data_IF_619331012205
#
_entry.id   IF_619331012205
#
_cell.length_a   1.000
_cell.length_b   1.000
_cell.length_c   1.000
_cell.angle_alpha   90.00
_cell.angle_beta   90.00
_cell.angle_gamma   90.00
#
_symmetry.space_group_name_H-M   'P 1'
#
loop_
_entity.id
_entity.type
_entity.pdbx_description
1 polymer ?
#
# COMPACT_ATOMS: atom_id res chain seq x y z
N UNK A 1 -14.36 -10.22 -21.76
CA UNK A 1 -13.15 -10.45 -20.40
C UNK A 1 -12.95 -9.44 -20.27
N UNK A 2 -12.36 -9.79 -18.52
CA UNK A 2 -12.37 -8.02 -18.17
C UNK A 2 -10.50 -7.62 -18.02
N UNK A 3 -9.99 -7.06 -18.77
CA UNK A 3 -8.07 -6.63 -18.79
C UNK A 3 -7.93 -7.08 -17.14
N UNK A 4 -7.18 -7.72 -16.93
CA UNK A 4 -6.33 -7.32 -15.71
C UNK A 4 -5.38 -6.57 -15.58
N UNK A 5 -4.68 -6.11 -16.16
CA UNK A 5 -3.28 -5.41 -16.78
C UNK A 5 -2.78 -5.39 -17.82
N UNK A 6 -3.21 -4.06 -18.12
CA UNK A 6 -3.24 -2.84 -19.63
C UNK A 6 -1.86 -1.92 -19.50
N UNK A 7 -0.93 -2.40 -20.63
CA UNK A 7 0.03 -1.82 -20.97
C UNK A 7 1.03 -1.50 -19.83
N UNK A 8 1.33 -2.23 -19.22
CA UNK A 8 2.10 -1.48 -17.57
C UNK A 8 3.22 -2.21 -17.75
N UNK A 9 4.37 -0.87 -17.76
CA UNK A 9 5.79 -0.65 -17.86
C UNK A 9 6.38 -0.19 -16.64
N UNK A 10 7.66 -1.01 -16.09
CA UNK A 10 7.62 -0.38 -14.65
C UNK A 10 9.38 -1.20 -14.36
N UNK A 11 9.98 -0.61 -13.39
CA UNK A 11 11.37 -1.05 -12.86
C UNK A 11 11.31 -1.02 -11.84
N UNK A 12 11.72 -2.44 -10.93
CA UNK A 12 12.35 -2.43 -9.63
C UNK A 12 13.78 -2.29 -9.83
N UNK A 13 14.35 -1.41 -9.05
CA UNK A 13 15.89 -1.07 -9.00
C UNK A 13 16.38 -1.68 -7.53
N UNK A 14 17.52 -2.47 -7.67
CA UNK A 14 18.14 -2.72 -6.48
C UNK A 14 18.98 -1.63 -5.72
N UNK A 15 18.49 -2.09 -4.54
CA UNK A 15 19.02 -1.43 -2.95
C UNK A 15 17.59 -0.56 -2.69
N UNK A 16 16.20 -0.33 -3.36
CA UNK A 16 15.19 0.45 -3.19
C UNK A 16 13.88 -0.53 -2.38
N UNK A 17 13.12 0.04 -2.04
CA UNK A 17 12.04 -0.67 -1.61
C UNK A 17 10.74 0.23 -2.80
N UNK A 18 10.52 -0.59 -4.09
CA UNK A 18 9.24 -0.16 -4.74
C UNK A 18 7.95 -0.28 -4.11
N UNK A 19 7.05 0.53 -3.65
CA UNK A 19 5.47 0.09 -3.28
C UNK A 19 5.04 0.09 -4.57
N UNK A 20 3.49 -0.99 -4.93
CA UNK A 20 2.51 -1.41 -5.79
C UNK A 20 1.64 -1.14 -5.15
N UNK A 21 0.94 0.21 -5.30
CA UNK A 21 -0.18 0.58 -4.78
C UNK A 21 -1.03 0.80 -5.42
N UNK A 22 -2.51 0.57 -4.83
CA UNK A 22 -3.25 -0.10 -6.31
C UNK A 22 -4.56 -0.69 -4.98
N UNK A 23 -6.06 -0.03 -5.33
CA UNK A 23 -7.35 -0.77 -4.84
C UNK A 23 -7.08 -2.39 -4.94
N UNK A 24 -8.52 -3.01 -4.73
CA UNK A 24 -8.56 -4.59 -4.65
C UNK A 24 -8.93 -4.35 -5.93
N UNK A 25 -8.42 -5.53 -6.65
CA UNK A 25 -8.87 -5.73 -7.91
C UNK A 25 -8.33 -4.84 -9.24
N UNK A 26 -7.33 -4.06 -8.75
CA UNK A 26 -6.25 -3.19 -9.71
C UNK A 26 -5.10 -3.87 -10.70
N UNK A 27 -4.68 -5.23 -10.39
CA UNK A 27 -3.94 -6.06 -10.93
C UNK A 27 -2.41 -6.28 -10.16
N UNK A 28 -2.26 -6.04 -8.88
CA UNK A 28 -1.21 -5.77 -8.22
C UNK A 28 -0.80 -7.47 -8.36
N UNK A 29 -1.46 -8.45 -7.60
CA UNK A 29 -0.86 -9.54 -7.76
C UNK A 29 -1.17 -10.55 -8.80
N UNK A 30 -1.73 -10.03 -10.05
CA UNK A 30 -1.67 -10.82 -11.44
C UNK A 30 -0.58 -10.06 -11.59
N UNK A 31 -0.12 -9.04 -11.64
CA UNK A 31 1.48 -8.61 -12.13
C UNK A 31 2.84 -9.56 -11.31
N UNK A 32 2.25 -9.48 -10.02
CA UNK A 32 3.64 -10.27 -9.47
C UNK A 32 3.55 -11.36 -10.13
N UNK A 33 2.30 -12.56 -9.97
CA UNK A 33 2.13 -13.57 -10.75
C UNK A 33 3.14 -13.72 -12.05
N UNK A 34 2.53 -12.48 -12.76
CA UNK A 34 3.11 -13.09 -13.95
C UNK A 34 4.97 -12.34 -14.30
N UNK A 35 5.34 -12.23 -12.90
CA UNK A 35 6.90 -11.80 -12.99
C UNK A 35 7.35 -12.79 -13.05
N UNK A 36 7.20 -13.99 -11.82
CA UNK A 36 7.83 -15.01 -12.25
C UNK A 36 6.82 -15.92 -12.82
N UNK A 37 6.34 -15.84 -13.51
CA UNK A 37 5.34 -16.68 -14.93
C UNK A 37 4.35 -17.59 -14.08
N UNK A 38 4.24 -17.83 -13.17
CA UNK A 38 2.81 -18.32 -12.53
C UNK A 38 1.19 -18.44 -13.30
N UNK A 39 1.65 -16.75 -14.32
CA UNK A 39 0.61 -16.54 -14.92
C UNK A 39 1.52 -15.93 -16.31
N UNK A 40 0.34 -16.36 -17.77
CA UNK A 40 1.36 -16.10 -18.64
C UNK A 40 0.26 -14.65 -19.10
N UNK A 41 1.06 -13.64 -19.34
CA UNK A 41 0.41 -12.01 -19.88
C UNK A 41 0.09 -13.05 -21.43
N UNK A 42 -0.81 -12.22 -22.16
CA UNK A 42 -0.83 -11.91 -23.44
C UNK A 42 0.20 -11.46 -24.46
N UNK A 43 0.40 -10.08 -23.87
CA UNK A 43 1.16 -9.62 -24.57
C UNK A 43 2.74 -9.01 -23.52
N UNK A 44 3.67 -9.08 -24.08
CA UNK A 44 4.52 -8.32 -23.13
C UNK A 44 5.24 -9.49 -22.45
N UNK A 45 6.09 -9.16 -21.37
CA UNK A 45 7.40 -9.68 -20.95
C UNK A 45 7.61 -9.02 -19.19
N UNK A 46 8.30 -9.65 -18.26
CA UNK A 46 9.19 -9.45 -17.27
C UNK A 46 10.47 -9.47 -17.63
N UNK A 47 11.01 -9.28 -16.93
CA UNK A 47 12.70 -9.30 -17.04
C UNK A 47 13.40 -9.30 -15.56
N UNK A 48 14.20 -9.72 -15.24
CA UNK A 48 14.61 -9.97 -13.99
C UNK A 48 16.04 -10.06 -14.50
N UNK A 49 17.12 -8.91 -14.43
CA UNK A 49 18.55 -8.96 -14.42
C UNK A 49 18.74 -9.67 -16.46
N UNK A 50 17.58 -8.90 -16.99
CA UNK A 50 17.75 -8.83 -18.22
C UNK A 50 17.17 -10.51 -19.11
N UNK A 51 16.83 -11.12 -18.11
CA UNK A 51 16.49 -12.75 -18.30
C UNK A 51 15.05 -12.95 -17.94
N UNK A 52 14.05 -13.85 -18.68
CA UNK A 52 12.62 -14.38 -18.34
C UNK A 52 13.09 -15.27 -16.64
N UNK A 53 11.83 -15.07 -16.05
CA UNK A 53 12.08 -16.07 -14.90
C UNK A 53 12.26 -17.26 -15.24
N UNK A 54 12.11 -18.27 -16.34
CA UNK A 54 11.95 -19.08 -16.67
C UNK A 54 13.03 -19.60 -16.94
N UNK A 55 14.29 -19.20 -17.31
CA UNK A 55 15.45 -18.94 -17.74
C UNK A 55 16.79 -18.58 -17.08
N UNK A 56 16.05 -18.57 -15.66
CA UNK A 56 17.17 -18.71 -14.26
C UNK A 56 17.60 -19.37 -13.95
N UNK A 57 18.74 -19.77 -14.13
CA UNK A 57 19.59 -21.19 -13.20
C UNK A 57 18.79 -21.67 -12.16
N UNK A 58 18.95 -20.86 -11.02
CA UNK A 58 18.56 -21.26 -10.06
C UNK A 58 17.28 -19.65 -9.10
N UNK A 59 16.13 -20.15 -10.10
CA UNK A 59 15.37 -18.56 -9.61
C UNK A 59 15.11 -18.44 -8.34
N UNK A 60 14.89 -19.59 -7.74
CA UNK A 60 14.80 -18.81 -6.07
C UNK A 60 16.05 -18.43 -5.33
N UNK A 61 17.08 -18.21 -6.03
CA UNK A 61 18.50 -17.95 -5.61
C UNK A 61 18.11 -16.29 -5.79
N UNK A 62 17.96 -16.18 -6.99
CA UNK A 62 17.44 -15.02 -7.56
C UNK A 62 16.22 -14.07 -6.77
N UNK A 63 14.92 -14.61 -7.03
CA UNK A 63 13.97 -13.65 -6.49
C UNK A 63 13.15 -14.86 -5.83
N UNK A 64 12.66 -14.34 -4.91
CA UNK A 64 12.03 -14.90 -3.50
C UNK A 64 10.89 -14.34 -3.69
N UNK A 65 9.62 -14.69 -3.37
CA UNK A 65 8.28 -14.41 -3.56
C UNK A 65 7.55 -15.24 -2.28
N UNK A 66 6.48 -13.87 -1.82
CA UNK A 66 5.08 -13.95 -0.82
C UNK A 66 4.19 -13.70 -1.63
N UNK A 67 3.39 -14.30 -2.50
CA UNK A 67 2.40 -14.39 -3.19
C UNK A 67 1.30 -14.67 -2.54
N UNK A 68 1.12 -15.57 -1.34
CA UNK A 68 -0.13 -16.25 -0.78
C UNK A 68 0.33 -17.36 0.39
N UNK A 69 -0.48 -16.88 1.50
CA UNK A 69 0.45 -17.77 2.66
C UNK A 69 -0.86 -18.72 2.84
N UNK A 70 -1.69 -19.09 2.46
CA UNK A 70 -2.94 -20.06 2.44
C UNK A 70 -2.13 -21.60 1.76
N UNK A 71 -0.71 -21.39 1.04
CA UNK A 71 0.05 -22.80 0.11
C UNK A 71 0.41 -24.10 1.24
N UNK A 72 0.39 -23.38 2.90
CA UNK A 72 1.48 -24.24 3.34
C UNK A 72 0.59 -25.38 4.12
N UNK A 73 1.07 -26.49 4.10
CA UNK A 73 0.49 -27.99 4.28
C UNK A 73 0.02 -27.37 6.16
N UNK A 74 -1.50 -27.96 6.45
CA UNK A 74 -1.87 -27.54 8.14
C UNK A 74 -1.22 -28.37 8.90
N UNK A 75 -1.13 -29.88 8.76
CA UNK A 75 -0.24 -30.39 9.66
C UNK A 75 0.85 -30.43 9.41
N UNK A 76 1.77 -29.93 8.67
CA UNK A 76 3.29 -29.49 8.93
C UNK A 76 3.54 -28.70 9.79
N UNK A 77 4.87 -28.78 10.32
CA UNK A 77 5.72 -27.95 10.91
C UNK A 77 5.88 -26.80 10.01
N UNK A 78 6.39 -25.20 10.58
CA UNK A 78 7.12 -24.52 9.92
C UNK A 78 8.27 -24.82 9.65
N UNK A 79 9.27 -25.57 10.26
CA UNK A 79 10.83 -26.01 9.66
C UNK A 79 10.37 -27.27 8.68
N UNK A 80 9.84 -28.15 9.04
CA UNK A 80 9.46 -29.01 7.92
C UNK A 80 8.82 -28.54 6.91
N UNK A 81 8.22 -27.58 6.36
CA UNK A 81 7.56 -26.87 5.44
C UNK A 81 8.89 -25.85 4.58
N UNK A 82 9.61 -25.32 5.47
CA UNK A 82 10.96 -24.79 5.06
C UNK A 82 12.02 -25.67 4.39
N UNK A 83 11.95 -27.14 5.17
CA UNK A 83 12.89 -28.24 4.57
C UNK A 83 12.46 -28.49 3.55
N UNK A 84 11.05 -29.01 3.60
CA UNK A 84 10.55 -29.06 2.15
C UNK A 84 11.03 -28.23 0.92
N UNK A 85 11.09 -27.13 1.09
CA UNK A 85 11.36 -26.01 0.15
C UNK A 85 12.97 -25.94 0.02
N UNK A 86 13.41 -26.13 0.84
CA UNK A 86 14.82 -26.21 0.69
C UNK A 86 15.27 -27.23 0.09
N UNK A 87 14.81 -28.94 0.04
CA UNK A 87 15.26 -29.56 -0.18
C UNK A 87 14.90 -29.71 -1.76
N UNK A 88 13.71 -29.12 -2.28
CA UNK A 88 13.14 -28.86 -3.80
C UNK A 88 13.71 -28.17 -4.48
N UNK A 89 14.42 -26.95 -3.60
CA UNK A 89 15.20 -26.44 -4.73
C UNK A 89 16.58 -26.42 -4.53
N UNK A 90 17.61 -27.73 -3.88
CA UNK A 90 18.70 -27.67 -3.98
C UNK A 90 19.65 -26.61 -3.39
N UNK A 91 18.74 -25.93 -1.98
CA UNK A 91 19.20 -25.11 -1.06
C UNK A 91 19.21 -25.56 0.19
N UNK A 92 20.77 -25.31 0.69
CA UNK A 92 21.77 -25.47 1.97
C UNK A 92 20.58 -25.25 3.17
N UNK A 93 20.64 -26.93 4.12
CA UNK A 93 19.31 -26.88 5.08
C UNK A 93 19.97 -26.15 6.30
N UNK A 94 21.30 -25.54 6.56
CA UNK A 94 22.06 -24.79 7.53
C UNK A 94 20.24 -23.02 6.85
N UNK A 95 19.98 -22.83 5.51
CA UNK A 95 19.55 -21.88 5.73
C UNK A 95 17.58 -21.94 6.26
N UNK A 96 17.73 -23.13 6.57
CA UNK A 96 16.12 -23.15 6.96
C UNK A 96 16.09 -22.45 8.53
N UNK A 97 17.25 -22.48 9.50
CA UNK A 97 17.48 -22.13 10.75
C UNK A 97 17.52 -20.58 10.47
N UNK A 98 18.46 -20.91 9.79
CA UNK A 98 19.00 -19.15 9.79
C UNK A 98 17.35 -18.47 9.25
N UNK A 99 16.88 -18.29 8.58
CA UNK A 99 15.02 -18.14 7.90
C UNK A 99 14.54 -17.98 9.10
N UNK A 100 14.48 -18.97 9.76
CA UNK A 100 13.37 -19.29 10.73
C UNK A 100 14.32 -18.09 11.95
N UNK A 101 15.23 -17.72 12.29
CA UNK A 101 15.93 -17.11 12.99
C UNK A 101 15.45 -15.53 12.68
N UNK A 102 15.53 -15.29 11.31
CA UNK A 102 15.34 -14.12 10.90
C UNK A 102 13.98 -13.93 10.68
N UNK A 103 13.22 -14.23 10.76
CA UNK A 103 11.56 -14.23 11.14
C UNK A 103 11.07 -14.27 12.48
N UNK A 104 11.77 -14.69 13.37
CA UNK A 104 11.59 -14.71 14.78
C UNK A 104 10.66 -15.90 15.04
N UNK A 105 10.89 -16.82 14.50
CA UNK A 105 10.01 -18.28 14.29
C UNK A 105 10.38 -19.56 15.18
N UNK A 106 11.81 -19.20 15.45
CA UNK A 106 12.50 -20.39 15.67
C UNK A 106 11.67 -21.55 16.74
N UNK A 107 11.48 -20.46 17.97
CA UNK A 107 11.12 -21.61 18.48
C UNK A 107 9.76 -22.08 18.63
N UNK A 108 8.93 -21.57 18.21
CA UNK A 108 7.42 -22.54 17.55
C UNK A 108 7.65 -22.86 15.76
N UNK A 109 8.69 -23.38 15.38
CA UNK A 109 9.26 -24.06 14.71
C UNK A 109 8.73 -24.97 14.21
N UNK A 110 8.29 -25.98 15.65
CA UNK A 110 8.43 -27.50 15.38
C UNK A 110 6.66 -27.61 15.44
N UNK A 111 5.99 -26.63 15.87
CA UNK A 111 4.50 -26.48 15.72
C UNK A 111 3.76 -26.59 14.45
N UNK A 112 2.66 -27.22 14.24
CA UNK A 112 1.91 -27.62 12.77
C UNK A 112 1.54 -26.21 12.45
N UNK A 113 1.55 -25.79 11.21
CA UNK A 113 1.41 -24.60 10.51
C UNK A 113 -0.19 -23.85 10.67
N UNK A 114 -1.05 -24.94 10.96
CA UNK A 114 -2.78 -25.27 11.41
C UNK A 114 -2.53 -24.12 12.63
N UNK A 115 -1.56 -24.01 14.02
CA UNK A 115 -1.92 -23.32 14.84
C UNK A 115 -0.88 -21.83 15.26
N UNK A 116 -0.47 -21.76 14.06
CA UNK A 116 0.00 -20.13 13.74
C UNK A 116 -1.12 -19.28 13.38
N UNK A 117 -0.67 -17.80 13.78
CA UNK A 117 -1.75 -17.06 14.24
C UNK A 117 -1.57 -16.43 12.42
N UNK A 118 -2.62 -15.69 11.90
CA UNK A 118 -1.91 -14.88 10.86
C UNK A 118 -0.35 -14.60 10.38
N UNK A 119 -0.21 -13.60 11.76
CA UNK A 119 0.89 -12.81 11.24
C UNK A 119 2.42 -14.17 11.30
N UNK A 120 2.31 -15.11 12.10
CA UNK A 120 3.08 -16.20 11.83
C UNK A 120 2.88 -16.48 10.80
N UNK A 121 2.23 -16.75 9.86
CA UNK A 121 1.76 -17.22 9.15
C UNK A 121 2.80 -16.57 7.75
N UNK A 122 2.28 -15.32 7.15
CA UNK A 122 2.62 -14.47 7.07
C UNK A 122 4.64 -14.24 6.96
N UNK A 123 4.89 -14.18 8.66
CA UNK A 123 6.34 -14.33 8.61
C UNK A 123 7.11 -15.42 8.09
N UNK A 124 6.44 -16.48 8.21
CA UNK A 124 7.36 -18.03 7.56
C UNK A 124 6.67 -18.20 5.88
N UNK A 125 5.61 -17.43 5.19
CA UNK A 125 6.11 -17.14 4.10
C UNK A 125 7.37 -16.44 3.43
N UNK A 126 7.39 -14.93 4.61
CA UNK A 126 9.01 -14.64 4.14
C UNK A 126 10.14 -14.92 4.48
N UNK A 127 10.27 -16.03 5.43
CA UNK A 127 11.59 -16.81 5.69
C UNK A 127 10.86 -17.69 4.44
N UNK A 128 10.30 -18.68 3.42
CA UNK A 128 10.14 -19.27 2.45
C UNK A 128 10.95 -18.57 1.43
N UNK A 129 10.39 -16.93 0.98
CA UNK A 129 10.98 -15.93 0.45
C UNK A 129 12.53 -15.89 0.05
N UNK A 130 13.01 -16.05 1.37
CA UNK A 130 14.00 -15.78 1.62
C UNK A 130 15.17 -16.77 1.73
N UNK A 131 14.68 -18.20 1.59
CA UNK A 131 15.40 -19.87 1.45
C UNK A 131 16.62 -19.63 0.67
N UNK A 132 16.17 -19.06 -0.47
CA UNK A 132 17.48 -18.99 -1.73
C UNK A 132 18.34 -17.71 -1.58
N UNK A 133 18.42 -16.61 -0.51
CA UNK A 133 19.28 -15.53 -0.12
C UNK A 133 19.04 -15.08 -1.26
N UNK A 134 17.84 -14.42 -2.00
CA UNK A 134 17.61 -14.19 -3.03
C UNK A 134 18.18 -12.38 -3.53
N UNK A 135 18.37 -11.88 -4.93
CA UNK A 135 18.41 -10.84 -4.70
C UNK A 135 17.31 -10.01 -4.97
N UNK A 136 16.40 -10.35 -5.53
CA UNK A 136 14.88 -9.38 -5.58
C UNK A 136 13.91 -10.14 -4.66
N UNK A 137 12.97 -9.51 -4.10
CA UNK A 137 11.67 -10.22 -3.32
C UNK A 137 10.80 -9.31 -3.77
N UNK A 138 9.10 -10.28 -3.80
CA UNK A 138 8.02 -9.91 -4.04
C UNK A 138 7.26 -10.43 -3.48
N UNK A 139 6.24 -9.07 -2.53
CA UNK A 139 5.61 -9.12 -1.16
C UNK A 139 4.27 -9.39 -1.40
N UNK A 140 3.50 -9.77 -1.75
CA UNK A 140 2.07 -9.13 -2.12
C UNK A 140 0.81 -9.14 -0.77
N UNK A 141 0.59 -7.98 -0.77
CA UNK A 141 0.02 -7.46 0.98
C UNK A 141 0.73 -8.06 2.43
N UNK A 142 2.13 -8.06 2.25
CA UNK A 142 2.79 -8.56 3.44
C UNK A 142 2.33 -8.36 5.06
N UNK A 143 1.86 -7.46 4.89
CA UNK A 143 1.55 -6.60 6.23
C UNK A 143 -0.18 -6.29 6.76
N UNK A 144 -0.74 -7.41 5.30
CA UNK A 144 -2.57 -7.70 5.63
C UNK A 144 -2.09 -8.92 6.99
N UNK A 145 -2.98 -8.15 8.47
CA UNK A 145 -3.86 -9.27 9.26
C UNK A 145 -2.36 -9.33 10.26
N UNK A 146 -1.25 -8.15 10.26
CA UNK A 146 -0.26 -8.11 11.69
C UNK A 146 -1.03 -7.14 12.06
N UNK A 147 -0.13 -7.24 13.51
CA UNK A 147 -0.82 -6.19 14.85
C UNK A 147 0.53 -5.19 14.55
N UNK A 148 0.30 -4.01 14.72
CA UNK A 148 0.93 -2.83 14.80
C UNK A 148 2.10 -3.27 14.95
N UNK A 149 2.60 -3.75 16.15
CA UNK A 149 4.34 -3.92 15.95
C UNK A 149 4.91 -5.34 14.77
N UNK A 150 4.09 -6.00 14.45
CA UNK A 150 3.85 -6.71 13.37
C UNK A 150 4.66 -6.53 11.99
N UNK A 151 3.76 -4.75 11.63
CA UNK A 151 3.94 -3.79 10.93
C UNK A 151 5.14 -3.07 11.19
N UNK A 152 5.82 -2.57 12.65
CA UNK A 152 6.82 -2.15 12.17
C UNK A 152 7.93 -3.27 12.29
N UNK A 153 7.72 -4.29 12.18
CA UNK A 153 8.83 -4.99 12.26
C UNK A 153 9.17 -5.46 10.93
N UNK A 154 7.99 -5.79 10.04
CA UNK A 154 8.16 -5.53 8.34
C UNK A 154 8.82 -4.29 8.06
N UNK A 155 8.63 -3.18 8.20
CA UNK A 155 9.21 -1.91 7.57
C UNK A 155 10.74 -2.35 7.68
N UNK A 156 10.74 -2.57 9.15
CA UNK A 156 12.35 -2.72 9.49
C UNK A 156 12.80 -3.56 8.94
N UNK A 157 12.42 -5.04 8.66
CA UNK A 157 12.94 -6.32 7.70
C UNK A 157 13.41 -5.49 6.52
N UNK A 158 12.28 -5.17 5.76
CA UNK A 158 12.48 -4.73 4.21
C UNK A 158 13.46 -3.61 4.39
N UNK A 159 13.40 -2.60 4.70
CA UNK A 159 14.51 -1.56 5.08
C UNK A 159 16.25 -2.00 5.05
N UNK A 160 16.24 -3.11 5.91
CA UNK A 160 18.07 -3.72 6.33
C UNK A 160 18.26 -4.30 4.68
N UNK A 161 16.67 -5.51 4.44
CA UNK A 161 16.76 -5.91 3.10
C UNK A 161 17.87 -5.22 1.87
N UNK A 162 16.86 -3.95 1.47
CA UNK A 162 16.88 -3.03 0.68
C UNK A 162 18.18 -2.65 1.30
N UNK A 163 18.68 -2.27 2.32
CA UNK A 163 20.29 -1.37 2.55
C UNK A 163 21.95 -2.21 2.23
N UNK A 164 21.34 -3.62 2.32
CA UNK A 164 22.03 -4.90 1.95
C UNK A 164 22.23 -5.01 0.27
N UNK A 165 21.34 -3.88 -0.31
CA UNK A 165 21.55 -3.91 -2.20
C UNK A 165 20.34 -4.51 -2.89
N UNK A 166 19.76 -5.29 -2.07
CA UNK A 166 18.15 -5.97 -2.43
C UNK A 166 17.07 -5.20 -3.15
N UNK A 167 16.27 -5.29 -4.37
CA UNK A 167 15.64 -4.67 -4.75
C UNK A 167 13.81 -5.58 -3.96
N UNK A 168 13.11 -4.26 -3.88
CA UNK A 168 11.89 -5.36 -3.22
C UNK A 168 10.72 -4.13 -3.64
N UNK A 169 9.82 -5.30 -4.29
CA UNK A 169 8.68 -4.93 -4.65
C UNK A 169 7.73 -5.19 -3.64
N UNK A 170 6.68 -4.40 -2.91
CA UNK A 170 5.72 -4.54 -2.15
C UNK A 170 4.82 -4.17 -2.44
N UNK A 171 3.44 -4.96 -2.28
CA UNK A 171 2.05 -4.54 -2.86
C UNK A 171 1.59 -4.29 -1.90
N UNK A 172 0.55 -3.33 -1.68
CA UNK A 172 -0.08 -2.63 -0.83
C UNK A 172 -1.59 -2.11 -1.34
N UNK A 173 -3.04 -2.25 -0.49
CA UNK A 173 -4.04 -0.99 -1.06
C UNK A 173 -3.86 0.09 0.24
N UNK A 174 -3.02 -0.14 1.35
CA UNK A 174 -2.67 1.34 2.05
C UNK A 174 -1.69 1.55 1.60
N UNK A 175 -1.79 2.92 1.49
CA UNK A 175 -0.94 4.17 0.91
C UNK A 175 -0.28 4.40 2.30
N UNK A 176 -0.61 4.78 3.44
CA UNK A 176 -0.18 4.92 4.63
C UNK A 176 1.22 4.21 5.24
N UNK A 177 0.81 3.00 4.69
CA UNK A 177 1.48 1.28 4.84
C UNK A 177 3.53 1.84 3.94
N UNK A 178 2.74 1.84 3.28
CA UNK A 178 3.95 1.89 1.62
C UNK A 178 4.65 2.94 2.01
N UNK A 179 4.34 4.66 2.05
CA UNK A 179 4.56 5.31 2.18
C UNK A 179 5.96 5.96 2.91
N UNK A 180 5.54 5.20 4.22
CA UNK A 180 6.63 5.27 5.40
C UNK A 180 7.98 4.12 5.48
N UNK A 181 7.62 2.91 3.99
CA UNK A 181 8.40 2.11 4.10
C UNK A 181 9.11 2.39 2.73
N UNK A 182 8.41 2.48 1.51
CA UNK A 182 9.07 2.24 0.45
C UNK A 182 9.90 3.58 -0.16
N UNK A 183 10.82 3.45 -0.85
CA UNK A 183 11.59 4.79 -1.50
C UNK A 183 10.83 5.02 -2.96
N UNK A 184 10.07 4.32 -3.79
CA UNK A 184 9.31 4.81 -5.05
C UNK A 184 8.03 3.86 -4.98
N UNK A 185 7.39 4.77 -5.89
CA UNK A 185 6.17 4.21 -5.80
C UNK A 185 5.36 3.87 -7.07
N UNK A 186 4.95 3.09 -7.53
CA UNK A 186 3.90 2.47 -8.60
C UNK A 186 2.43 2.72 -8.43
N UNK A 187 1.68 3.25 -8.87
CA UNK A 187 0.21 3.39 -8.81
C UNK A 187 -0.68 2.65 -9.84
N UNK A 188 -1.40 1.80 -9.39
CA UNK A 188 -1.87 0.97 -10.35
C UNK A 188 -3.60 1.54 -10.03
N UNK A 189 -4.35 1.76 -11.12
CA UNK A 189 -5.73 1.69 -11.19
C UNK A 189 -6.17 0.55 -12.51
N UNK A 190 -7.53 0.19 -12.16
CA UNK A 190 -8.18 -0.90 -13.17
C UNK A 190 -6.86 -1.72 -14.48
N UNK A 191 -5.41 -2.54 -13.73
CA UNK A 191 -4.46 -2.53 -14.47
C UNK A 191 -3.83 -1.42 -15.18
N UNK A 192 -3.99 -0.25 -14.89
CA UNK A 192 -3.49 0.38 -15.90
C UNK A 192 -2.21 1.26 -15.04
N UNK A 193 -1.04 1.50 -15.26
CA UNK A 193 -0.18 2.53 -14.40
C UNK A 193 -0.89 4.01 -14.42
N UNK A 194 -1.00 4.73 -12.96
CA UNK A 194 -1.22 5.59 -12.63
C UNK A 194 -0.22 6.95 -12.73
N UNK A 195 0.66 6.35 -11.44
CA UNK A 195 2.10 6.86 -11.53
C UNK A 195 3.11 6.13 -10.99
N UNK A 196 4.48 6.63 -11.54
CA UNK A 196 5.55 5.75 -11.29
C UNK A 196 6.58 7.38 -11.27
N UNK A 197 6.60 7.00 -9.40
CA UNK A 197 8.05 8.13 -9.17
C UNK A 197 8.53 8.17 -7.59
N UNK A 198 9.31 8.51 -7.23
CA UNK A 198 10.12 8.56 -6.33
C UNK A 198 8.19 9.15 -4.76
N UNK A 199 8.76 8.39 -3.51
CA UNK A 199 7.59 9.07 -2.80
C UNK A 199 8.09 10.18 -2.32
N UNK A 200 9.18 11.00 -2.46
CA UNK A 200 9.79 12.13 -2.01
C UNK A 200 8.94 13.46 -3.28
N UNK A 201 8.67 12.62 -4.31
CA UNK A 201 8.46 13.63 -5.52
C UNK A 201 6.91 13.53 -5.30
N UNK A 202 6.09 12.25 -4.96
CA UNK A 202 4.43 11.72 -4.45
C UNK A 202 4.15 12.97 -4.05
N UNK A 203 4.82 13.27 -2.78
CA UNK A 203 4.63 13.68 -1.52
C UNK A 203 4.63 15.36 -1.76
N UNK A 204 5.36 15.73 -2.96
CA UNK A 204 5.31 17.54 -3.64
C UNK A 204 4.14 17.64 -4.60
N UNK A 205 3.75 16.71 -4.77
CA UNK A 205 2.15 16.33 -5.84
C UNK A 205 1.25 17.09 -5.10
N UNK A 206 0.95 17.01 -3.91
CA UNK A 206 -0.04 16.94 -2.58
C UNK A 206 -0.03 18.59 -2.44
N UNK A 207 -1.21 19.19 -2.70
CA UNK A 207 -1.30 20.53 -2.08
C UNK A 207 -1.12 20.42 -0.75
N UNK A 208 -0.65 22.23 -0.46
CA UNK A 208 -0.27 22.19 0.41
C UNK A 208 -1.39 22.55 1.47
N UNK A 209 -1.98 22.07 2.32
CA UNK A 209 -2.97 22.89 3.32
C UNK A 209 -2.72 23.52 4.48
N UNK A 210 -3.40 24.28 5.11
CA UNK A 210 -3.83 25.00 6.42
C UNK A 210 -4.62 24.42 7.05
N UNK A 211 -4.29 24.38 8.29
CA UNK A 211 -5.59 24.03 9.46
C UNK A 211 -5.79 24.89 10.85
N UNK A 212 -6.99 25.77 10.10
CA UNK A 212 -7.36 26.64 11.21
C UNK A 212 -8.40 26.30 12.56
N UNK A 213 -8.08 26.48 13.57
CA UNK A 213 -9.61 26.07 14.68
C UNK A 213 -9.71 27.67 15.16
N UNK A 214 -11.32 27.65 14.62
CA UNK A 214 -12.04 28.88 15.58
C UNK A 214 -13.37 28.93 16.14
N UNK A 215 -14.11 29.29 16.76
CA UNK A 215 -15.39 28.99 17.23
C UNK A 215 -16.54 29.53 16.03
N UNK A 216 -15.58 30.23 15.04
CA UNK A 216 -16.15 31.03 13.64
C UNK A 216 -16.42 30.33 12.99
N UNK A 217 -16.16 29.25 12.67
CA UNK A 217 -15.37 28.09 11.57
C UNK A 217 -16.92 28.51 9.96
N UNK A 218 -18.16 28.34 10.09
CA UNK A 218 -18.72 28.73 9.02
C UNK A 218 -18.45 30.01 8.78
N UNK A 219 -17.88 31.13 9.19
CA UNK A 219 -17.99 32.53 8.80
C UNK A 219 -16.55 32.53 8.35
N UNK A 220 -15.29 31.59 9.41
CA UNK A 220 -14.27 31.98 8.35
C UNK A 220 -14.35 31.42 6.87
N UNK A 221 -14.78 29.76 6.88
CA UNK A 221 -15.69 29.07 5.59
C UNK A 221 -15.59 30.30 4.48
N UNK A 222 -16.61 31.07 4.91
CA UNK A 222 -17.53 32.01 3.75
C UNK A 222 -16.72 33.06 3.35
N UNK A 223 -15.30 33.83 4.35
CA UNK A 223 -14.40 35.03 3.88
C UNK A 223 -13.70 34.39 2.81
N UNK A 224 -13.34 33.03 3.44
CA UNK A 224 -11.84 32.28 2.80
C UNK A 224 -12.77 32.18 1.18
N UNK A 225 -14.03 31.55 0.67
CA UNK A 225 -14.49 31.66 0.01
C UNK A 225 -14.68 32.83 -1.00
N UNK A 226 -15.21 33.39 -0.34
CA UNK A 226 -14.57 35.39 -0.87
C UNK A 226 -14.03 35.88 -1.48
N UNK A 227 -12.58 35.04 -0.48
CA UNK A 227 -11.35 35.65 -1.36
C UNK A 227 -10.38 34.21 -2.40
N UNK A 228 -11.47 33.61 -2.92
CA UNK A 228 -10.97 32.64 -3.90
C UNK A 228 -10.50 31.72 -3.43
N UNK A 229 -10.35 31.09 -1.73
CA UNK A 229 -9.69 30.35 -1.35
C UNK A 229 -10.65 28.60 -1.23
N UNK A 230 -10.29 27.71 -1.80
CA UNK A 230 -11.04 26.76 -1.16
C UNK A 230 -11.14 26.03 0.49
N UNK A 231 -12.07 26.14 1.20
CA UNK A 231 -12.26 25.53 2.76
C UNK A 231 -12.99 24.99 3.01
N UNK A 232 -13.19 24.21 3.40
CA UNK A 232 -13.83 23.62 4.34
C UNK A 232 -13.90 23.13 5.81
N UNK A 233 -14.85 22.54 7.05
CA UNK A 233 -15.16 22.02 7.96
C UNK A 233 -14.19 20.70 8.01
N UNK A 234 -12.99 20.45 9.23
CA UNK A 234 -12.35 19.51 9.20
C UNK A 234 -13.36 17.85 9.51
N UNK A 235 -13.53 17.23 8.39
CA UNK A 235 -14.96 16.19 9.08
C UNK A 235 -13.96 15.31 9.73
N UNK A 236 -12.79 15.13 9.66
CA UNK A 236 -11.52 14.42 10.57
C UNK A 236 -11.60 15.08 12.34
N UNK A 237 -12.01 16.22 12.21
CA UNK A 237 -11.85 16.29 13.50
C UNK A 237 -12.73 15.91 14.76
N UNK A 238 -11.76 14.93 15.73
CA UNK A 238 -12.24 14.41 16.90
C UNK A 238 -11.87 14.76 18.31
N UNK A 239 -11.73 16.21 17.91
CA UNK A 239 -10.64 16.82 19.46
C UNK A 239 -11.73 16.82 20.14
N UNK A 240 -11.87 16.73 21.45
CA UNK A 240 -12.54 16.18 22.80
C UNK A 240 -11.82 17.84 23.30
N UNK A 241 -11.66 18.48 22.76
CA UNK A 241 -11.71 19.99 23.40
C UNK A 241 -12.63 21.18 22.51
N UNK A 242 -13.61 20.97 22.95
CA UNK A 242 -14.24 22.19 22.61
C UNK A 242 -13.96 23.75 22.56
N UNK A 243 -13.08 24.02 23.57
CA UNK A 243 -12.93 24.88 24.09
C UNK A 243 -12.29 26.04 22.90
N UNK A 244 -11.44 25.29 22.12
CA UNK A 244 -10.64 25.36 20.76
C UNK A 244 -11.69 25.83 19.47
N UNK A 245 -12.85 25.36 19.53
CA UNK A 245 -13.87 25.24 18.24
C UNK A 245 -13.32 24.47 17.46
N UNK A 246 -13.81 24.68 15.80
CA UNK A 246 -13.88 23.77 15.29
C UNK A 246 -12.99 23.90 14.25
N UNK A 247 -12.00 22.90 13.85
CA UNK A 247 -10.83 23.14 12.67
C UNK A 247 -11.58 23.10 11.59
N UNK A 248 -10.80 24.02 10.42
CA UNK A 248 -11.81 24.48 9.18
C UNK A 248 -10.11 24.17 8.60
N UNK A 249 -10.12 23.05 7.21
CA UNK A 249 -9.25 22.81 6.06
C UNK A 249 -8.81 23.78 5.42
N UNK A 250 -8.33 24.61 4.46
CA UNK A 250 -7.76 25.74 3.65
C UNK A 250 -7.23 24.97 2.63
N UNK A 251 -7.52 25.24 1.46
CA UNK A 251 -6.03 25.20 0.31
C UNK A 251 -6.14 26.18 0.17
N UNK A 252 -4.20 26.22 0.90
CA UNK A 252 -3.73 27.69 0.78
C UNK A 252 -2.12 26.86 1.28
N UNK A 253 -1.08 27.56 0.11
CA UNK A 253 0.43 27.51 0.41
C UNK A 253 0.98 27.95 1.98
N UNK A 254 0.30 28.62 2.47
CA UNK A 254 1.41 29.28 3.87
C UNK A 254 -0.31 29.73 4.78
N UNK A 255 0.00 29.85 5.69
CA UNK A 255 -0.29 30.81 6.82
C UNK A 255 -0.88 31.89 6.68
N UNK A 256 -0.06 32.45 6.14
CA UNK A 256 -0.42 34.06 6.29
C UNK A 256 -1.13 34.56 5.52
N UNK A 257 -1.89 34.56 4.80
CA UNK A 257 -3.16 34.60 3.75
C UNK A 257 -4.45 34.27 4.62
N UNK A 258 -4.25 33.52 5.47
CA UNK A 258 -5.76 33.10 6.11
C UNK A 258 -5.41 33.58 7.49
N UNK A 259 -4.20 33.89 8.36
CA UNK A 259 -3.94 34.63 8.91
C UNK A 259 -4.65 36.47 8.94
N UNK A 260 -4.07 36.77 8.23
CA UNK A 260 -4.67 38.14 7.26
C UNK A 260 -6.24 38.16 7.16
N UNK A 261 -6.60 37.65 6.86
CA UNK A 261 -8.05 37.50 6.30
C UNK A 261 -8.75 37.31 7.14
N UNK A 262 -8.53 36.25 8.68
CA UNK A 262 -9.01 36.03 9.69
C UNK A 262 -8.61 37.27 10.53
N UNK A 263 -7.73 38.07 11.12
CA UNK A 263 -7.30 39.08 11.36
C UNK A 263 -8.12 40.31 11.01
N UNK A 264 -8.10 40.34 9.31
CA UNK A 264 -9.18 41.50 8.73
C UNK A 264 -11.01 41.85 9.38
N UNK A 265 -10.97 40.39 9.44
CA UNK A 265 -12.35 39.87 10.44
C UNK A 265 -12.94 39.69 10.99
N UNK A 266 -11.91 40.28 11.93
CA UNK A 266 -11.98 39.76 13.85
C UNK A 266 -12.51 38.39 14.31
N UNK A 267 -11.81 37.24 13.27
CA UNK A 267 -11.98 36.35 13.68
C UNK A 267 -10.75 35.63 14.70
N UNK A 268 -11.08 35.03 15.80
CA UNK A 268 -9.74 34.57 16.39
C UNK A 268 -9.83 33.36 15.88
N UNK A 269 -8.01 33.05 15.89
CA UNK A 269 -7.74 31.62 15.64
C UNK A 269 -6.87 30.71 16.79
N UNK A 270 -7.22 30.00 17.02
CA UNK A 270 -6.80 29.18 18.52
C UNK A 270 -5.65 28.12 17.93
N UNK A 271 -5.67 27.58 16.18
CA UNK A 271 -4.94 27.14 16.16
C UNK A 271 -4.71 27.33 14.26
N UNK A 272 -2.99 27.58 14.17
CA UNK A 272 -3.04 27.76 12.27
C UNK A 272 -1.92 27.05 12.21
N UNK A 273 -1.67 26.09 11.62
CA UNK A 273 -0.84 25.27 11.22
C UNK A 273 -0.71 24.73 9.53
N UNK A 274 0.40 24.87 9.14
CA UNK A 274 0.38 23.85 7.74
C UNK A 274 0.54 22.75 7.68
N UNK A 275 -0.47 22.21 7.44
CA UNK A 275 -0.48 20.80 7.03
C UNK A 275 -0.19 20.17 5.42
N UNK A 276 0.89 19.56 5.72
CA UNK A 276 1.10 18.84 4.64
C UNK A 276 0.03 18.04 3.95
N UNK A 277 -0.21 18.22 2.48
CA UNK A 277 -1.39 17.51 2.25
C UNK A 277 -1.02 15.98 2.09
N UNK A 278 -2.16 15.18 2.62
CA UNK A 278 -1.57 13.70 3.04
C UNK A 278 -1.53 13.28 1.32
N UNK A 279 -0.80 12.36 1.50
CA UNK A 279 0.13 11.50 -0.18
C UNK A 279 -1.36 10.83 -0.19
N UNK A 280 -2.50 10.40 1.10
CA UNK A 280 -3.54 9.78 0.67
C UNK A 280 -4.55 10.91 -0.46
N UNK A 281 -4.56 12.22 -0.14
CA UNK A 281 -5.20 13.01 -0.84
C UNK A 281 -5.12 12.96 -2.38
N UNK A 282 -3.63 13.02 -2.94
CA UNK A 282 -3.11 12.64 -3.97
C UNK A 282 -4.08 11.58 -4.71
N UNK A 283 -3.70 10.45 -3.94
CA UNK A 283 -3.99 9.03 -4.01
C UNK A 283 -5.62 8.74 -4.07
N UNK A 284 -5.94 9.56 -3.71
CA UNK A 284 -7.42 9.85 -3.59
C UNK A 284 -8.19 10.21 -5.05
N UNK A 285 -7.43 11.53 -5.16
CA UNK A 285 -7.75 12.45 -6.32
C UNK A 285 -7.02 11.26 -7.73
N UNK A 286 -6.26 10.67 -8.05
CA UNK A 286 -6.30 10.25 -9.32
C UNK A 286 -7.23 8.71 -8.78
N UNK A 287 -7.61 8.08 -8.07
CA UNK A 287 -8.57 6.65 -7.93
C UNK A 287 -9.90 7.62 -7.73
N UNK A 288 -10.22 8.74 -7.54
CA UNK A 288 -12.12 9.48 -6.97
C UNK A 288 -12.51 8.54 -8.71
N UNK A 289 -11.77 9.49 -9.61
CA UNK A 289 -12.57 9.08 -11.02
C UNK A 289 -13.07 7.19 -11.17
N UNK A 290 -12.84 6.33 -10.34
CA UNK A 290 -12.65 5.21 -10.92
C UNK A 290 -13.93 4.66 -9.65
N UNK A 291 -13.71 4.93 -8.56
CA UNK A 291 -15.06 4.67 -7.39
C UNK A 291 -16.58 5.29 -7.80
N UNK A 292 -16.31 6.32 -8.13
CA UNK A 292 -18.12 6.83 -8.90
C UNK A 292 -18.47 6.00 -10.25
N UNK A 293 -17.59 5.16 -10.74
CA UNK A 293 -18.19 3.83 -11.75
C UNK A 293 -18.76 2.86 -11.28
N UNK A 294 -18.60 2.51 -10.29
CA UNK A 294 -19.10 1.69 -8.91
C UNK A 294 -20.12 1.90 -8.45
N UNK A 295 -20.45 3.39 -7.97
CA UNK A 295 -21.39 3.67 -7.43
C UNK A 295 -22.80 4.09 -8.46
N UNK A 296 -21.92 4.46 -9.33
CA UNK A 296 -22.98 4.66 -10.73
C UNK A 296 -23.79 3.70 -11.24
N UNK A 297 -23.77 2.44 -10.94
CA UNK A 297 -24.09 0.97 -12.03
C UNK A 297 -25.30 0.03 -11.35
N UNK A 298 -26.17 0.86 -10.44
CA UNK A 298 -27.57 0.54 -9.53
C UNK A 298 -28.20 1.43 -9.44
N UNK A 299 -28.58 2.34 -10.62
CA UNK A 299 -29.86 3.25 -10.78
C UNK A 299 -30.82 1.70 -11.10
N UNK A 300 -31.51 1.04 -10.00
CA UNK A 300 -32.65 0.19 -10.23
C UNK A 300 -33.87 1.45 -10.80
N UNK A 301 -34.59 1.53 -11.68
CA UNK A 301 -35.21 2.38 -12.16
C UNK A 301 -36.97 1.65 -11.58
N UNK A 302 -37.29 2.13 -10.32
CA UNK A 302 -38.65 1.69 -9.81
C UNK A 302 -39.13 1.98 -11.03
N UNK A 303 -40.04 0.93 -12.06
CA UNK A 303 -41.14 1.62 -12.31
C UNK A 303 -41.91 1.19 -12.00
N UNK A 304 -42.82 1.96 -11.16
CA UNK A 304 -44.69 1.78 -10.90
C UNK A 304 -45.30 1.93 -11.98
N UNK A 305 -45.68 0.54 -12.51
CA UNK A 305 -47.64 0.44 -12.38
C UNK A 305 -48.10 -0.42 -12.15
N UNK A 306 -48.89 -0.08 -11.02
CA UNK A 306 -49.91 -0.55 -10.48
C UNK A 306 -51.23 -0.83 -11.66
N UNK A 307 -51.84 -2.05 -11.92
CA UNK A 307 -53.29 -2.54 -12.35
C UNK A 307 -53.81 -3.68 -12.26
N UNK A 308 -54.86 -2.98 -11.04
CA UNK A 308 -55.53 -3.78 -10.96
C UNK A 308 -56.33 -4.81 -12.36
N UNK A 309 -56.73 -5.86 -12.38
CA UNK A 309 -58.10 -6.58 -12.30
C UNK A 309 -58.06 -8.20 -12.38
N UNK A 310 -58.85 -8.78 -11.76
CA UNK A 310 -59.72 -9.63 -12.02
C UNK A 310 -58.77 -11.01 -11.46
#
# INVERSE_FOLDING_TARGET
KRTAVDNLTFTVEPGHITGFLGPNGAGKSTTMRMIVELETPNAGFALIDGMRYRDLNNPLCTVGALLNTNCMHPRRSGRNHLRYMAASNDIPMNRVEECLALVGLTEVASQPTKSYSLGMRQRLGMAEAMLGNPRYLLFDEPVNGLDPEGIAWFRRFAKNLAAEGRGILVSSHLLAEISQTADRLVVLGQGKLLANTSIAEFEKQAPTRVRARTKFAPQLVRILAEAGLSAAVDPTDTSSDSSLGTAVIVDADNTSVVADLAAKNNIPLYELVVIGASVEDVYLQMTQDWEQYRSGGTSLTTNGNGQEAK
#
